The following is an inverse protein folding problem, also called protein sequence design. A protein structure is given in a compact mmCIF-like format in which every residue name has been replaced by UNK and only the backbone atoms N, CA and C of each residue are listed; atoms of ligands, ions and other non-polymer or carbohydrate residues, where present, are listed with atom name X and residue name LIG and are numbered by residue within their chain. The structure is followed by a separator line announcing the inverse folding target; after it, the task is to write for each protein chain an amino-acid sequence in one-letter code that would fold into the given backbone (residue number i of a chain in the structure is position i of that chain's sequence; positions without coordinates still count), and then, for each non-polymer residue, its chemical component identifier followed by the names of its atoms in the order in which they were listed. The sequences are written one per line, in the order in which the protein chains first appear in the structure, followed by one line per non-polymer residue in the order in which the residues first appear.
data_IF_801402651574
#
_entry.id   IF_801402651574
#
_cell.length_a   1.000
_cell.length_b   1.000
_cell.length_c   1.000
_cell.angle_alpha   90.00
_cell.angle_beta   90.00
_cell.angle_gamma   90.00
#
_symmetry.space_group_name_H-M   'P 1'
#
loop_
_entity.id
_entity.type
_entity.pdbx_description
1 polymer ?
#
# COMPACT_ATOMS: atom_id res chain seq x y z
N UNK A 1 2.18 -20.59 -16.73
CA UNK A 1 2.76 -19.31 -17.65
C UNK A 1 1.99 -17.84 -17.72
N UNK A 2 2.83 -17.12 -16.61
CA UNK A 2 1.48 -15.83 -16.82
C UNK A 2 2.70 -14.55 -17.42
N UNK A 3 3.39 -14.69 -18.66
CA UNK A 3 3.77 -14.50 -19.18
C UNK A 3 3.86 -12.82 -19.82
N UNK A 4 2.22 -12.36 -20.00
CA UNK A 4 1.16 -11.46 -21.08
C UNK A 4 1.60 -10.14 -20.14
N UNK A 5 2.49 -9.68 -19.17
CA UNK A 5 2.72 -8.60 -18.77
C UNK A 5 2.26 -7.70 -17.76
N UNK A 6 1.00 -8.53 -17.26
CA UNK A 6 0.68 -7.70 -16.04
C UNK A 6 1.40 -7.17 -15.15
N UNK A 7 2.14 -8.11 -14.38
CA UNK A 7 2.96 -7.17 -13.39
C UNK A 7 3.76 -6.57 -13.64
N UNK A 8 4.67 -6.83 -15.27
CA UNK A 8 5.24 -5.59 -15.65
C UNK A 8 4.48 -4.32 -15.47
N UNK A 9 3.40 -4.03 -16.20
CA UNK A 9 2.42 -2.75 -16.46
C UNK A 9 2.11 -2.40 -14.86
N UNK A 10 1.79 -3.22 -14.08
CA UNK A 10 1.63 -2.50 -12.50
C UNK A 10 2.58 -1.99 -12.01
N UNK A 11 3.89 -2.58 -12.75
CA UNK A 11 5.36 -2.08 -11.78
C UNK A 11 5.29 -0.67 -12.26
N UNK A 12 4.98 -0.78 -13.47
CA UNK A 12 5.21 0.56 -14.16
C UNK A 12 3.85 2.00 -13.71
N UNK A 13 3.17 1.47 -13.57
CA UNK A 13 2.20 2.16 -12.88
C UNK A 13 2.07 2.85 -11.55
N UNK A 14 3.07 1.87 -10.55
CA UNK A 14 3.78 2.57 -9.26
C UNK A 14 5.07 3.13 -9.47
N UNK A 15 5.62 3.33 -10.63
CA UNK A 15 6.93 3.59 -10.84
C UNK A 15 8.24 3.20 -10.30
N UNK A 16 8.09 1.64 -10.26
CA UNK A 16 8.89 0.74 -9.63
C UNK A 16 9.57 0.13 -10.90
N UNK A 17 9.19 0.70 -11.90
CA UNK A 17 9.35 0.64 -13.57
C UNK A 17 9.49 1.25 -14.65
N UNK A 18 10.36 2.02 -15.08
CA UNK A 18 9.59 3.11 -16.18
C UNK A 18 9.68 2.55 -18.19
N UNK A 19 8.48 3.04 -18.36
CA UNK A 19 7.90 2.66 -19.48
C UNK A 19 9.30 2.59 -20.37
N UNK A 20 9.27 2.27 -21.31
CA UNK A 20 10.81 2.35 -22.26
C UNK A 20 10.32 3.08 -23.42
N UNK A 21 8.97 3.38 -23.21
CA UNK A 21 8.24 4.39 -24.37
C UNK A 21 6.54 4.88 -23.70
N UNK A 22 6.09 6.01 -24.40
CA UNK A 22 5.22 6.44 -23.80
C UNK A 22 5.05 7.24 -22.60
N UNK A 23 3.60 7.27 -22.35
CA UNK A 23 3.50 8.34 -20.92
C UNK A 23 2.46 7.13 -20.12
N UNK A 24 2.46 7.56 -19.06
CA UNK A 24 1.49 7.08 -17.49
C UNK A 24 0.71 8.30 -17.30
N UNK A 25 -0.21 8.65 -17.36
CA UNK A 25 -1.24 9.96 -16.78
C UNK A 25 -2.13 9.31 -15.69
N UNK A 26 -2.00 10.03 -14.57
CA UNK A 26 -2.70 9.56 -13.77
C UNK A 26 -3.48 11.26 -12.98
N UNK A 27 -4.35 11.21 -12.94
CA UNK A 27 -5.28 12.33 -12.12
C UNK A 27 -4.14 13.70 -13.06
N UNK A 28 -4.26 13.43 -14.39
CA UNK A 28 -3.63 14.84 -15.49
C UNK A 28 -2.04 14.97 -14.83
N UNK A 29 -1.64 14.29 -14.07
CA UNK A 29 -0.39 14.36 -14.06
C UNK A 29 0.68 13.22 -14.92
N UNK A 30 1.37 13.22 -15.26
CA UNK A 30 2.93 12.21 -16.08
C UNK A 30 3.71 11.72 -14.12
N UNK A 31 3.65 10.32 -14.46
CA UNK A 31 3.83 9.84 -13.37
C UNK A 31 5.90 9.48 -13.27
N UNK A 32 6.12 9.86 -14.63
CA UNK A 32 7.47 9.73 -14.91
C UNK A 32 8.12 11.06 -14.53
N UNK A 33 7.19 12.29 -14.22
CA UNK A 33 8.08 13.70 -13.57
C UNK A 33 7.49 13.65 -12.04
N UNK A 34 7.23 12.41 -11.53
CA UNK A 34 6.94 12.77 -10.12
C UNK A 34 8.37 12.21 -9.39
N UNK A 35 8.10 12.53 -8.15
CA UNK A 35 9.52 12.49 -7.58
C UNK A 35 9.20 11.07 -6.22
N UNK A 36 7.79 11.39 -5.70
CA UNK A 36 7.03 10.81 -4.38
C UNK A 36 6.31 10.89 -4.05
N UNK A 37 4.92 11.76 -4.64
CA UNK A 37 3.82 11.27 -4.43
C UNK A 37 2.88 10.96 -5.49
N UNK A 38 2.45 9.30 -5.07
CA UNK A 38 2.21 8.53 -6.44
C UNK A 38 0.58 8.56 -5.48
N UNK A 39 -0.89 9.02 -6.21
CA UNK A 39 -1.56 8.80 -5.69
C UNK A 39 -2.97 7.36 -5.49
N UNK A 40 -1.41 6.70 -5.48
CA UNK A 40 -2.09 5.00 -6.14
C UNK A 40 -1.76 4.20 -5.01
N UNK A 41 -2.47 3.53 -4.17
CA UNK A 41 -2.30 2.10 -3.72
C UNK A 41 -1.93 0.69 -4.41
N UNK A 42 -0.55 0.28 -4.50
CA UNK A 42 -0.48 -1.02 -4.67
C UNK A 42 -0.56 -2.54 -3.83
N UNK A 43 -1.21 -3.35 -3.92
CA UNK A 43 -1.09 -4.74 -3.40
C UNK A 43 -0.57 -5.40 -3.94
N UNK A 44 1.11 -5.80 -3.63
CA UNK A 44 1.93 -7.01 -3.91
C UNK A 44 1.24 -8.61 -4.55
N UNK A 45 1.78 -9.54 -5.20
CA UNK A 45 1.16 -10.83 -5.22
C UNK A 45 0.87 -11.67 -3.89
N UNK A 46 2.60 -11.49 -3.25
CA UNK A 46 2.83 -11.60 -2.04
C UNK A 46 2.55 -10.92 -0.70
N UNK A 47 2.64 -11.06 0.45
CA UNK A 47 2.46 -10.13 1.46
C UNK A 47 3.73 -9.95 2.25
N UNK A 48 3.93 -8.49 2.01
CA UNK A 48 5.06 -7.92 2.61
C UNK A 48 4.97 -7.63 3.96
N UNK A 49 4.18 -8.06 4.54
CA UNK A 49 3.76 -7.62 5.91
C UNK A 49 4.93 -7.92 7.32
N UNK A 50 5.34 -7.72 8.33
CA UNK A 50 6.23 -7.51 9.46
C UNK A 50 5.52 -8.44 10.41
N UNK A 51 5.89 -9.96 10.32
CA UNK A 51 5.37 -10.98 10.67
C UNK A 51 5.45 -10.81 12.01
N UNK A 52 6.28 -9.98 12.93
CA UNK A 52 5.96 -9.55 14.30
C UNK A 52 5.28 -8.36 14.50
N UNK A 53 4.98 -7.75 14.07
CA UNK A 53 3.56 -7.23 14.78
C UNK A 53 2.26 -7.25 14.36
N UNK A 54 1.89 -6.63 15.43
CA UNK A 54 0.47 -6.70 15.54
C UNK A 54 -0.79 -6.58 14.15
N UNK A 55 -1.88 -6.97 13.63
CA UNK A 55 -2.51 -6.12 12.71
C UNK A 55 -2.88 -4.87 12.71
N UNK A 56 -3.12 -4.22 14.06
CA UNK A 56 -3.39 -2.69 14.39
C UNK A 56 -1.69 -1.70 14.39
N UNK A 57 -0.04 -2.65 14.43
CA UNK A 57 0.78 -1.97 14.61
C UNK A 57 1.33 -1.88 13.20
N UNK A 58 0.69 -2.79 12.20
CA UNK A 58 1.01 -2.84 10.98
C UNK A 58 0.11 -1.53 10.39
N UNK A 59 -1.47 -1.31 10.89
CA UNK A 59 -1.90 -0.31 10.08
C UNK A 59 -1.40 1.07 10.55
N UNK A 60 -1.17 0.96 12.21
CA UNK A 60 -0.52 2.51 12.52
C UNK A 60 0.72 2.43 11.59
N UNK A 61 2.04 1.61 11.12
CA UNK A 61 3.57 1.75 10.52
C UNK A 61 3.22 2.52 9.37
N UNK A 62 1.69 1.66 8.53
CA UNK A 62 1.92 2.32 7.13
C UNK A 62 1.01 3.71 6.92
N UNK A 63 0.07 4.13 8.15
CA UNK A 63 -0.85 5.40 8.89
C UNK A 63 0.58 6.02 8.48
N UNK A 64 1.39 5.91 9.59
CA UNK A 64 2.58 7.09 9.99
C UNK A 64 3.51 7.20 8.77
N UNK A 65 3.97 6.06 7.69
CA UNK A 65 4.94 5.80 6.78
C UNK A 65 4.08 7.02 5.64
N UNK A 66 3.22 7.15 5.82
CA UNK A 66 2.13 7.37 4.39
C UNK A 66 1.80 9.21 4.79
N UNK A 67 2.23 9.54 6.56
CA UNK A 67 2.63 10.80 6.63
C UNK A 67 1.32 11.57 7.56
N UNK A 68 0.56 10.70 7.91
CA UNK A 68 -0.78 11.34 8.48
C UNK A 68 -0.29 11.56 9.93
N UNK A 69 -0.54 12.40 10.46
CA UNK A 69 -0.67 13.25 12.21
C UNK A 69 -1.34 12.10 13.22
N UNK A 70 -0.23 11.91 14.34
CA UNK A 70 -0.57 10.92 15.34
C UNK A 70 -1.93 11.21 15.68
N UNK A 71 -2.58 12.00 15.78
CA UNK A 71 -4.15 12.87 16.17
C UNK A 71 -5.07 12.24 15.52
N UNK A 72 -4.39 11.66 14.36
CA UNK A 72 -5.70 11.29 13.07
C UNK A 72 -5.41 9.74 12.87
N UNK A 73 -4.21 8.93 13.32
CA UNK A 73 -3.71 7.53 12.77
C UNK A 73 -4.46 6.79 14.03
N UNK A 74 -4.91 6.88 14.84
CA UNK A 74 -5.44 6.31 15.65
C UNK A 74 -6.89 6.01 15.04
N UNK A 75 -7.79 6.85 14.61
CA UNK A 75 -9.10 6.68 14.02
C UNK A 75 -9.29 6.18 13.28
N UNK A 76 -8.12 6.76 12.13
CA UNK A 76 -8.00 6.13 10.82
C UNK A 76 -7.96 4.62 10.60
N UNK A 77 -7.08 3.69 11.71
CA UNK A 77 -7.10 2.63 12.06
C UNK A 77 -7.78 1.83 12.58
N UNK A 78 -8.70 2.57 13.99
CA UNK A 78 -10.02 1.74 14.23
C UNK A 78 -11.05 1.96 12.91
N UNK A 79 -10.69 2.63 12.46
CA UNK A 79 -12.48 2.62 11.20
C UNK A 79 -11.26 1.73 10.38
N UNK A 80 -10.46 1.48 10.00
CA UNK A 80 -10.02 0.57 9.08
C UNK A 80 -10.27 -1.07 9.46
N UNK A 81 -9.84 -1.50 10.64
CA UNK A 81 -10.15 -2.57 11.32
C UNK A 81 -12.02 -2.96 11.60
N UNK A 82 -12.62 -1.94 11.57
CA UNK A 82 -13.92 -2.41 11.61
C UNK A 82 -14.66 -2.56 10.10
N UNK A 83 -14.40 -2.11 9.43
CA UNK A 83 -14.18 -1.90 7.77
C UNK A 83 -13.87 -2.94 6.87
N UNK A 84 -12.80 -3.69 7.57
CA UNK A 84 -12.34 -4.99 7.18
C UNK A 84 -12.53 -6.39 8.08
N UNK A 85 -13.55 -6.35 9.23
CA UNK A 85 -13.83 -6.90 10.04
C UNK A 85 -12.91 -7.48 10.77
N UNK A 86 -11.75 -7.21 11.24
CA UNK A 86 -10.38 -7.48 11.97
C UNK A 86 -10.39 -7.38 13.39
N UNK A 87 -11.62 -6.89 13.92
CA UNK A 87 -11.86 -6.10 15.34
C UNK A 87 -11.51 -7.57 16.51
N UNK A 88 -11.09 -9.06 16.00
CA UNK A 88 -11.06 -10.34 16.80
C UNK A 88 -8.98 -10.56 16.57
N UNK A 89 -8.60 -9.90 15.42
CA UNK A 89 -7.71 -10.08 14.93
C UNK A 89 -6.13 -8.86 15.23
N UNK A 90 -7.22 -7.93 15.56
CA UNK A 90 -6.33 -6.37 15.69
C UNK A 90 -5.10 -6.56 16.56
N UNK A 91 -4.92 -7.62 18.03
CA UNK A 91 -3.99 -7.47 18.39
C UNK A 91 -2.90 -8.82 18.49
N UNK A 92 -3.77 -9.73 17.25
CA UNK A 92 -3.11 -10.67 17.06
C UNK A 92 -1.78 -10.36 15.64
N UNK A 93 -0.24 -10.96 15.78
CA UNK A 93 0.76 -11.16 15.11
C UNK A 93 0.48 -11.13 14.02
N UNK A 94 0.97 -10.64 13.00
CA UNK A 94 0.96 -11.41 11.27
C UNK A 94 1.01 -12.56 11.45
N UNK A 95 2.33 -12.82 11.72
CA UNK A 95 2.01 -14.76 12.02
C UNK A 95 1.58 -15.28 12.34
N UNK A 96 0.63 -15.38 12.93
CA UNK A 96 -0.28 -15.71 14.05
C UNK A 96 -1.76 -15.53 13.19
N UNK A 97 -1.40 -15.05 11.87
CA UNK A 97 -2.97 -15.17 11.64
C UNK A 97 -3.47 -16.21 10.70
#
# INVERSE_FOLDING_TARGET
VNGAGKATTFRMLINDLKPTSGKIIINGKDINKMQRDLEIGFCPQFDWLINNLTVIETLLLFARLKGLKWSETSQICCDMIEVFGLEIYQTKKIQNL
#
